data_IF_561162567734
#
_entry.id   IF_561162567734
#
_cell.length_a   1.000
_cell.length_b   1.000
_cell.length_c   1.000
_cell.angle_alpha   90.00
_cell.angle_beta   90.00
_cell.angle_gamma   90.00
#
_symmetry.space_group_name_H-M   'P 1'
#
loop_
_entity.id
_entity.type
_entity.pdbx_description
1 polymer ?
#
# COMPACT_ATOMS: atom_id res chain seq x y z
N UNK A 1 14.19 -18.93 -9.60
CA UNK A 1 13.66 -18.09 -8.85
C UNK A 1 12.47 -17.98 -9.24
N UNK A 2 11.35 -17.84 -8.49
CA UNK A 2 10.04 -18.27 -8.51
C UNK A 2 9.85 -16.44 -8.60
N UNK A 3 9.27 -16.16 -9.84
CA UNK A 3 8.53 -14.67 -10.16
C UNK A 3 7.45 -14.83 -9.24
N UNK A 4 7.15 -13.81 -8.12
CA UNK A 4 6.26 -13.51 -7.61
C UNK A 4 5.47 -12.98 -8.58
N UNK A 5 3.50 -13.83 -8.74
CA UNK A 5 3.24 -13.30 -9.76
C UNK A 5 2.79 -11.76 -9.61
N UNK A 6 2.72 -11.23 -10.94
CA UNK A 6 2.13 -9.99 -10.73
C UNK A 6 0.74 -9.38 -10.60
N UNK A 7 -0.09 -11.11 -10.95
CA UNK A 7 -1.54 -11.09 -10.08
C UNK A 7 -1.50 -10.88 -8.85
N UNK A 8 -0.55 -11.71 -7.89
CA UNK A 8 -1.02 -11.90 -6.45
C UNK A 8 -0.13 -10.37 -6.07
N UNK A 9 0.86 -9.85 -6.66
CA UNK A 9 1.16 -8.07 -5.80
C UNK A 9 0.30 -7.33 -6.16
N UNK A 10 -0.51 -7.05 -7.55
CA UNK A 10 -1.59 -5.92 -7.65
C UNK A 10 -2.86 -6.49 -7.00
N UNK A 11 -3.16 -8.04 -6.13
CA UNK A 11 -4.41 -8.32 -5.28
C UNK A 11 -4.22 -7.72 -3.89
N UNK A 12 -3.03 -7.40 -3.04
CA UNK A 12 -2.52 -7.05 -2.55
C UNK A 12 -2.67 -5.81 -2.31
N UNK A 13 -1.89 -4.89 -3.08
CA UNK A 13 -1.64 -3.72 -3.49
C UNK A 13 -3.60 -2.91 -3.34
N UNK A 14 -4.40 -4.11 -4.34
CA UNK A 14 -5.56 -3.29 -4.15
C UNK A 14 -6.41 -3.53 -2.81
N UNK A 15 -5.99 -4.65 -2.00
CA UNK A 15 -6.74 -5.04 -0.86
C UNK A 15 -6.48 -3.68 0.39
N UNK A 16 -5.29 -3.15 0.79
CA UNK A 16 -4.55 -1.83 0.68
C UNK A 16 -5.35 -0.44 0.27
N UNK A 17 -6.05 -0.60 -0.66
CA UNK A 17 -6.23 0.51 -0.93
C UNK A 17 -7.58 1.23 0.00
N UNK A 18 -8.10 0.62 0.46
CA UNK A 18 -8.96 0.63 1.88
C UNK A 18 -8.90 0.99 3.01
N UNK A 19 -7.75 1.89 3.35
CA UNK A 19 -6.71 1.86 4.89
C UNK A 19 -5.84 3.09 4.78
N UNK A 20 -6.54 4.40 5.21
CA UNK A 20 -5.79 5.67 5.42
C UNK A 20 -4.19 5.48 5.47
N UNK A 21 -3.17 5.32 4.40
CA UNK A 21 -1.81 5.87 4.79
C UNK A 21 -1.39 6.62 4.28
N UNK A 22 0.11 7.30 5.25
CA UNK A 22 0.95 8.26 4.47
C UNK A 22 1.09 8.71 3.46
N UNK A 23 1.16 9.30 2.38
CA UNK A 23 2.37 9.75 1.42
C UNK A 23 3.59 9.66 1.94
N UNK A 24 4.79 8.61 1.52
CA UNK A 24 6.25 8.30 1.19
C UNK A 24 5.98 6.68 1.84
N UNK A 25 7.41 6.95 2.47
CA UNK A 25 8.02 5.17 2.69
C UNK A 25 7.51 5.04 4.04
N UNK A 26 6.48 3.67 3.72
CA UNK A 26 5.88 3.41 5.00
C UNK A 26 6.29 2.54 6.13
N UNK A 27 7.58 2.39 6.18
CA UNK A 27 8.74 2.44 6.97
C UNK A 27 9.27 3.14 7.89
N UNK A 28 8.84 4.31 7.45
CA UNK A 28 9.37 6.02 8.39
C UNK A 28 8.22 5.91 9.18
N UNK A 29 7.08 5.43 9.10
CA UNK A 29 5.95 5.20 9.79
C UNK A 29 5.17 4.27 10.84
N UNK A 30 5.44 3.75 11.93
CA UNK A 30 5.19 2.50 12.59
C UNK A 30 3.93 2.65 12.26
N UNK A 31 2.76 3.65 12.57
CA UNK A 31 1.01 3.57 12.40
C UNK A 31 0.84 2.88 10.88
N UNK A 32 1.49 3.10 9.93
CA UNK A 32 1.61 2.67 8.33
C UNK A 32 1.61 1.17 8.75
N UNK A 33 2.79 0.06 9.08
CA UNK A 33 2.71 -1.07 9.55
C UNK A 33 2.14 -1.87 9.69
N UNK A 34 1.18 -0.89 10.95
CA UNK A 34 0.30 -1.78 12.00
C UNK A 34 -1.39 -1.52 11.02
N UNK A 35 -1.14 -0.74 10.52
CA UNK A 35 -2.56 -0.53 9.32
C UNK A 35 -2.58 -1.59 8.08
N UNK A 36 -1.41 -1.61 7.80
CA UNK A 36 -1.21 -2.74 6.77
C UNK A 36 -1.40 -4.46 7.22
N UNK A 37 -0.94 -4.44 8.55
CA UNK A 37 -1.50 -5.85 9.19
C UNK A 37 -2.79 -6.26 9.54
N UNK A 38 -3.68 -4.96 9.62
CA UNK A 38 -4.78 -5.02 9.73
C UNK A 38 -5.66 -5.91 8.88
N UNK A 39 -5.17 -5.79 7.37
CA UNK A 39 -5.78 -6.59 6.15
C UNK A 39 -4.69 -7.49 5.20
N UNK A 40 -3.30 -7.63 5.83
CA UNK A 40 -2.46 -8.82 5.50
C UNK A 40 -1.54 -9.21 6.90
N UNK A 41 -1.01 -10.24 6.41
CA UNK A 41 0.09 -10.57 7.85
C UNK A 41 1.36 -9.70 7.67
N UNK A 42 2.50 -9.96 9.07
CA UNK A 42 3.61 -8.99 9.09
C UNK A 42 4.21 -9.19 8.28
N UNK A 43 3.99 -10.47 7.07
CA UNK A 43 5.45 -10.62 6.55
C UNK A 43 5.06 -9.76 4.82
N UNK A 44 3.38 -9.94 4.62
CA UNK A 44 3.06 -9.12 3.30
C UNK A 44 2.91 -8.40 3.36
N UNK A 45 2.57 -7.34 4.74
CA UNK A 45 3.00 -5.87 5.27
C UNK A 45 4.24 -5.88 5.17
N UNK A 46 5.21 -6.01 5.22
CA UNK A 46 6.77 -5.79 5.11
C UNK A 46 7.06 -5.86 4.10
N UNK A 47 6.88 -6.90 2.92
CA UNK A 47 7.04 -6.81 1.56
C UNK A 47 6.33 -5.45 0.88
N UNK A 48 5.18 -5.40 1.64
CA UNK A 48 4.64 -4.31 0.64
C UNK A 48 5.01 -3.13 0.76
N UNK A 49 6.09 -2.80 2.47
CA UNK A 49 6.73 -1.64 2.54
C UNK A 49 8.03 -1.27 2.12
N UNK A 50 8.66 -2.75 2.41
CA UNK A 50 10.41 -2.54 1.40
C UNK A 50 10.08 -3.06 -0.17
N UNK A 51 9.15 -2.68 -0.77
CA UNK A 51 9.08 -2.84 -2.37
C UNK A 51 8.52 -1.47 -2.89
N UNK A 52 7.43 -1.03 -2.24
CA UNK A 52 6.40 -0.12 -2.28
C UNK A 52 6.56 1.41 -2.02
N UNK A 53 6.00 2.02 -2.65
CA UNK A 53 5.90 3.17 -2.04
C UNK A 53 4.33 4.15 -2.37
N UNK A 54 3.65 4.78 -1.38
CA UNK A 54 2.46 5.43 -1.35
C UNK A 54 2.55 6.90 -2.23
N UNK A 55 2.77 7.22 -3.34
CA UNK A 55 3.00 8.54 -4.12
C UNK A 55 1.50 9.43 -3.93
N UNK A 56 0.72 8.72 -4.19
CA UNK A 56 -1.09 9.65 -3.90
C UNK A 56 -1.62 8.57 -2.98
N UNK A 57 -2.23 9.22 -2.20
CA UNK A 57 -3.48 9.24 -1.32
C UNK A 57 -4.63 9.64 -1.13
N UNK A 58 -5.41 9.53 -2.09
CA UNK A 58 -7.25 10.36 -2.33
C UNK A 58 -8.11 9.41 -1.09
N UNK A 59 -7.97 9.49 0.17
CA UNK A 59 -8.78 8.62 1.01
C UNK A 59 -9.45 9.99 1.50
N UNK A 60 -10.58 10.07 0.64
CA UNK A 60 -11.73 11.42 0.75
C UNK A 60 -12.14 11.50 2.33
N UNK A 61 -11.42 12.19 3.30
CA UNK A 61 -11.61 12.06 4.53
C UNK A 61 -12.80 12.84 4.56
N UNK A 62 -13.20 14.42 4.54
CA UNK A 62 -13.72 15.16 5.07
C UNK A 62 -13.79 16.40 3.81
N UNK A 63 -15.20 16.47 3.64
CA UNK A 63 -16.04 17.53 2.26
C UNK A 63 -15.73 17.69 1.02
N UNK A 64 -15.36 16.84 0.61
CA UNK A 64 -14.86 16.51 -1.10
C UNK A 64 -15.28 15.80 -1.67
N UNK A 65 -16.29 14.73 -1.90
CA UNK A 65 -17.12 13.98 -2.24
C UNK A 65 -16.48 12.82 -3.54
N UNK A 66 -15.01 12.95 -3.68
CA UNK A 66 -15.23 11.99 -5.12
C UNK A 66 -15.35 10.69 -4.59
N UNK A 67 -16.49 10.19 -5.59
CA UNK A 67 -17.26 8.63 -4.92
C UNK A 67 -16.03 7.73 -5.52
N UNK A 68 -14.64 8.11 -5.32
CA UNK A 68 -13.28 7.42 -5.65
C UNK A 68 -12.66 7.78 -4.77
N UNK A 69 -12.01 6.30 -3.84
CA UNK A 69 -10.55 6.19 -2.82
C UNK A 69 -9.67 5.89 -4.14
N UNK A 70 -8.88 6.16 -3.82
CA UNK A 70 -7.43 5.71 -4.55
C UNK A 70 -6.03 6.01 -4.16
N UNK A 71 -5.62 5.13 -3.92
CA UNK A 71 -4.00 4.88 -3.82
C UNK A 71 -3.24 4.23 -4.85
N UNK A 72 -2.23 5.65 -4.64
CA UNK A 72 -0.63 5.42 -5.78
C UNK A 72 0.17 4.62 -5.47
N UNK A 73 0.64 3.51 -6.13
CA UNK A 73 1.75 3.10 -5.64
C UNK A 73 3.20 3.56 -6.24
N UNK A 74 3.90 3.26 -6.43
CA UNK A 74 5.41 3.37 -6.69
C UNK A 74 6.15 2.42 -6.31
N UNK A 75 6.83 1.03 -7.60
CA UNK A 75 7.53 0.58 -6.87
C UNK A 75 8.72 0.94 -6.70
N UNK A 76 9.64 0.46 -5.73
CA UNK A 76 11.14 0.86 -5.44
C UNK A 76 11.69 0.75 -6.77
N UNK A 77 12.78 0.58 -6.65
CA UNK A 77 14.20 -0.31 -7.48
C UNK A 77 13.96 -1.52 -7.42
N UNK A 78 14.34 -2.50 -8.06
CA UNK A 78 14.44 -3.83 -8.10
C UNK A 78 12.96 -4.76 -7.34
N UNK A 79 11.85 -3.91 -7.34
CA UNK A 79 10.37 -4.22 -7.43
C UNK A 79 10.19 -5.56 -8.30
N UNK A 80 9.52 -6.74 -7.87
CA UNK A 80 9.92 -7.81 -8.43
C UNK A 80 8.93 -8.31 -9.65
#
# INVERSE_FOLDING_TARGET
>A
MSKVSPIYINALLADVAYIDLPMGELESDPNSFNKLSKRMTPQLARFIADNFEVIDNRYASEYHESGFDAIVWKGRQGTP
#
